data_IF_707829855196
#
_entry.id   IF_707829855196
#
_cell.length_a   1.000
_cell.length_b   1.000
_cell.length_c   1.000
_cell.angle_alpha   90.00
_cell.angle_beta   90.00
_cell.angle_gamma   90.00
#
_symmetry.space_group_name_H-M   'P 1'
#
loop_
_entity.id
_entity.type
_entity.pdbx_description
1 polymer ?
#
# COMPACT_ATOMS: atom_id res chain seq x y z
N UNK A 1 24.64 32.28 13.48
CA UNK A 1 23.37 30.91 13.72
C UNK A 1 22.31 30.60 13.21
N UNK A 2 22.22 31.16 12.37
CA UNK A 2 20.77 30.29 11.23
C UNK A 2 21.83 29.23 10.24
N UNK A 3 22.82 29.54 10.06
CA UNK A 3 23.18 28.68 8.96
C UNK A 3 23.79 26.60 9.76
N UNK A 4 23.80 26.86 10.53
CA UNK A 4 23.68 25.69 11.32
C UNK A 4 22.37 24.87 12.16
N UNK A 5 21.36 25.91 12.33
CA UNK A 5 19.99 25.10 11.88
C UNK A 5 19.66 24.37 10.83
N UNK A 6 19.76 25.17 10.07
CA UNK A 6 19.94 24.40 8.24
C UNK A 6 20.19 23.05 8.04
N UNK A 7 21.77 23.12 8.30
CA UNK A 7 22.41 21.68 8.50
C UNK A 7 22.21 20.83 9.59
N UNK A 8 21.49 20.84 10.63
CA UNK A 8 21.13 20.26 11.25
C UNK A 8 19.49 19.63 11.23
N UNK A 9 18.69 20.27 10.68
CA UNK A 9 17.48 19.75 10.24
C UNK A 9 17.17 19.08 9.06
N UNK A 10 18.66 19.45 8.27
CA UNK A 10 18.91 18.26 6.90
C UNK A 10 19.86 16.77 7.34
N UNK A 11 20.26 16.93 8.34
CA UNK A 11 21.01 16.00 9.22
C UNK A 11 19.39 15.41 9.78
N UNK A 12 19.15 15.61 10.78
CA UNK A 12 17.78 15.15 11.01
C UNK A 12 17.06 14.15 9.95
N UNK A 13 16.74 15.20 9.10
CA UNK A 13 15.90 14.65 8.02
C UNK A 13 16.51 13.35 7.26
N UNK A 14 17.74 13.24 7.57
CA UNK A 14 18.68 12.19 6.66
C UNK A 14 18.80 11.11 7.60
N UNK A 15 18.21 10.91 8.83
CA UNK A 15 19.02 9.79 10.02
C UNK A 15 17.60 8.73 9.36
N UNK A 16 16.44 8.92 8.96
CA UNK A 16 15.33 7.96 8.73
C UNK A 16 14.92 7.60 10.00
N UNK A 17 15.13 8.20 11.41
CA UNK A 17 14.75 7.85 12.62
C UNK A 17 13.20 8.36 12.82
N UNK A 18 13.02 9.57 12.21
CA UNK A 18 11.47 10.03 12.44
C UNK A 18 10.67 10.42 11.19
N UNK A 19 10.80 9.93 9.58
CA UNK A 19 10.85 10.26 8.41
C UNK A 19 10.56 11.51 8.22
N UNK A 20 10.17 11.67 6.97
CA UNK A 20 10.39 13.32 6.73
C UNK A 20 8.78 13.90 7.25
N UNK A 21 9.29 15.43 7.89
CA UNK A 21 8.22 16.11 8.26
C UNK A 21 7.04 16.77 7.20
N UNK A 22 7.54 16.42 6.12
CA UNK A 22 6.10 16.30 4.59
C UNK A 22 5.77 15.22 4.65
N UNK A 23 6.39 14.12 5.20
CA UNK A 23 5.19 12.89 4.63
C UNK A 23 4.04 12.34 4.14
N UNK A 24 3.47 12.25 3.59
CA UNK A 24 2.24 12.45 3.29
C UNK A 24 1.36 13.39 2.75
N UNK A 25 2.21 14.90 2.37
CA UNK A 25 1.90 15.85 1.99
C UNK A 25 0.89 15.93 0.77
N UNK A 26 1.42 15.23 -0.80
CA UNK A 26 0.87 15.08 -2.28
C UNK A 26 -0.67 14.92 -1.29
N UNK A 27 -0.91 13.36 -0.68
CA UNK A 27 -2.40 13.07 -0.41
C UNK A 27 -3.18 14.15 0.72
N UNK A 28 -2.10 14.82 1.66
CA UNK A 28 -2.82 15.68 2.46
C UNK A 28 -3.44 16.82 1.90
N UNK A 29 -2.81 17.19 0.87
CA UNK A 29 -3.45 18.61 -0.24
C UNK A 29 -4.39 18.77 -0.63
N UNK A 30 -4.92 17.44 -1.13
CA UNK A 30 -5.61 17.57 -1.95
C UNK A 30 -6.87 17.62 -1.72
N UNK A 31 -7.91 18.48 -2.11
CA UNK A 31 -9.39 18.62 -2.01
C UNK A 31 -10.08 18.01 -2.66
N UNK A 32 -11.20 17.63 -2.04
CA UNK A 32 -12.41 17.21 -2.45
C UNK A 32 -12.49 16.52 -3.87
N UNK A 33 -13.02 17.81 -4.86
CA UNK A 33 -12.87 17.32 -6.00
C UNK A 33 -11.57 16.64 -6.87
N UNK A 34 -10.61 17.92 -6.69
CA UNK A 34 -9.60 17.16 -7.10
C UNK A 34 -8.63 16.21 -6.75
N UNK A 35 -9.18 15.27 -5.41
CA UNK A 35 -8.86 13.84 -4.85
C UNK A 35 -9.48 12.96 -5.43
N UNK A 36 -10.37 13.09 -5.84
CA UNK A 36 -11.65 12.21 -6.60
C UNK A 36 -10.95 11.93 -8.28
N UNK A 37 -10.99 12.92 -8.60
CA UNK A 37 -10.35 13.13 -10.02
C UNK A 37 -9.21 12.30 -9.64
N UNK A 38 -7.78 12.86 -9.26
CA UNK A 38 -6.71 12.22 -9.33
C UNK A 38 -6.68 10.45 -8.73
N UNK A 39 -7.33 10.48 -7.89
CA UNK A 39 -7.97 8.87 -7.64
C UNK A 39 -8.62 8.06 -9.03
N UNK A 40 -9.22 8.38 -9.35
CA UNK A 40 -9.96 8.20 -10.64
C UNK A 40 -8.85 7.79 -11.90
N UNK A 41 -8.51 8.77 -12.29
CA UNK A 41 -7.34 8.34 -13.07
C UNK A 41 -5.99 7.15 -12.79
N UNK A 42 -5.62 7.44 -11.43
CA UNK A 42 -4.92 6.44 -10.89
C UNK A 42 -5.84 5.12 -11.06
N UNK A 43 -6.63 5.20 -10.87
CA UNK A 43 -7.59 4.10 -11.12
C UNK A 43 -7.56 3.29 -12.26
N UNK A 44 -7.87 4.08 -13.15
CA UNK A 44 -7.95 3.64 -14.76
C UNK A 44 -6.26 3.19 -14.71
N UNK A 45 -5.48 3.66 -14.75
CA UNK A 45 -3.76 3.56 -15.04
C UNK A 45 -3.33 2.10 -14.15
N UNK A 46 -4.38 1.94 -13.39
CA UNK A 46 -4.09 0.04 -12.45
C UNK A 46 -4.93 -0.37 -12.92
N UNK A 47 -5.46 -0.45 -13.86
CA UNK A 47 -6.67 -1.22 -14.27
C UNK A 47 -6.15 -3.04 -14.32
N UNK A 48 -5.63 -3.24 -15.00
CA UNK A 48 -4.68 -4.36 -14.78
C UNK A 48 -4.59 -5.49 -13.78
N UNK A 49 -3.97 -4.36 -12.69
CA UNK A 49 -3.80 -4.80 -11.39
C UNK A 49 -5.29 -5.08 -10.71
N UNK A 50 -6.18 -4.36 -10.90
CA UNK A 50 -7.71 -4.42 -10.38
C UNK A 50 -8.26 -5.63 -10.90
N UNK A 51 -8.11 -6.02 -12.48
CA UNK A 51 -8.64 -6.98 -13.28
C UNK A 51 -7.76 -8.40 -12.49
N UNK A 52 -6.46 -8.23 -12.62
CA UNK A 52 -5.69 -9.32 -11.20
C UNK A 52 -6.80 -10.19 -10.01
N UNK A 53 -6.25 -8.67 -9.29
CA UNK A 53 -6.97 -8.49 -7.70
C UNK A 53 -8.31 -9.30 -7.79
N UNK A 54 -9.46 -8.74 -8.18
CA UNK A 54 -10.68 -9.66 -9.02
C UNK A 54 -10.84 -10.84 -8.97
N UNK A 55 -9.89 -10.75 -10.07
CA UNK A 55 -9.71 -12.74 -10.66
C UNK A 55 -9.13 -13.59 -9.38
N UNK A 56 -8.10 -12.66 -8.51
CA UNK A 56 -7.83 -13.63 -7.27
C UNK A 56 -8.76 -13.88 -5.89
N UNK A 57 -9.89 -12.58 -5.74
CA UNK A 57 -10.53 -12.60 -5.22
C UNK A 57 -11.50 -13.91 -5.39
N UNK A 58 -12.25 -14.02 -6.53
CA UNK A 58 -12.96 -14.94 -7.26
C UNK A 58 -12.94 -16.46 -6.77
N UNK A 59 -11.50 -16.61 -6.64
CA UNK A 59 -11.40 -18.02 -6.11
C UNK A 59 -11.22 -18.09 -4.31
N UNK A 60 -10.95 -17.33 -3.89
CA UNK A 60 -11.51 -17.09 -2.62
C UNK A 60 -12.56 -17.32 -1.79
N UNK A 61 -12.57 -17.96 -0.50
CA UNK A 61 -14.00 -18.40 -0.41
C UNK A 61 -13.95 -18.08 1.31
N UNK A 62 -15.10 -17.86 2.19
CA UNK A 62 -15.49 -17.43 3.40
C UNK A 62 -14.10 -16.42 4.01
N UNK A 63 -14.61 -15.25 3.20
CA UNK A 63 -14.02 -14.01 3.44
C UNK A 63 -15.16 -12.92 4.17
N UNK A 64 -14.58 -12.99 5.78
CA UNK A 64 -15.76 -12.51 6.90
C UNK A 64 -15.01 -10.95 7.22
N UNK A 65 -13.49 -10.45 6.86
CA UNK A 65 -13.12 -9.42 7.47
C UNK A 65 -12.03 -9.45 6.25
N UNK A 66 -11.91 -7.46 6.06
CA UNK A 66 -11.31 -7.40 4.89
C UNK A 66 -10.17 -6.34 5.42
N UNK A 67 -9.35 -6.05 5.08
CA UNK A 67 -8.41 -4.36 5.33
C UNK A 67 -8.15 -4.02 4.15
N UNK A 68 -8.35 -2.94 3.94
CA UNK A 68 -7.68 -2.29 2.48
C UNK A 68 -6.45 -1.33 3.44
N UNK A 69 -5.65 -1.27 2.92
CA UNK A 69 -4.48 -0.38 3.34
C UNK A 69 -3.99 0.46 2.00
N UNK A 70 -4.21 1.84 2.28
CA UNK A 70 -3.58 2.55 0.84
C UNK A 70 -5.42 3.13 0.59
N UNK A 71 -6.29 2.81 1.00
CA UNK A 71 -7.75 3.06 0.52
C UNK A 71 -8.46 4.07 0.13
N UNK A 72 -7.44 5.24 -0.47
CA UNK A 72 -7.55 6.75 -0.91
C UNK A 72 -9.18 6.92 -0.50
N UNK A 73 -10.02 7.34 -1.68
CA UNK A 73 -11.27 7.46 -1.81
C UNK A 73 -12.55 6.55 -1.45
N UNK A 74 -12.10 5.31 -1.05
CA UNK A 74 -12.90 4.46 -0.98
C UNK A 74 -13.53 3.69 -2.31
N UNK A 75 -12.79 3.20 -3.42
CA UNK A 75 -13.22 2.77 -4.88
C UNK A 75 -13.77 1.37 -4.47
N UNK A 76 -12.93 0.11 -3.65
CA UNK A 76 -12.89 -0.95 -3.43
C UNK A 76 -14.28 -1.35 -2.29
N UNK A 77 -14.69 -0.76 -1.53
CA UNK A 77 -15.44 -1.14 -0.51
C UNK A 77 -16.98 -1.96 -1.39
N UNK A 78 -17.11 -0.79 -2.64
CA UNK A 78 -18.80 -1.27 -3.11
C UNK A 78 -18.18 -2.47 -4.62
N UNK A 79 -17.27 -2.90 -4.75
CA UNK A 79 -17.13 -3.52 -5.61
C UNK A 79 -16.89 -4.71 -4.40
N UNK A 80 -16.50 -5.14 -3.81
CA UNK A 80 -15.96 -6.20 -2.90
C UNK A 80 -17.36 -6.80 -1.46
N UNK A 81 -18.18 -5.73 -1.72
CA UNK A 81 -19.46 -5.57 -0.87
C UNK A 81 -20.52 -6.70 -2.09
N UNK A 82 -20.13 -6.35 -3.54
CA UNK A 82 -20.88 -7.07 -4.59
C UNK A 82 -20.71 -8.87 -4.52
N UNK A 83 -18.92 -8.59 -4.36
CA UNK A 83 -18.29 -10.00 -3.94
C UNK A 83 -18.92 -10.97 -2.68
N UNK A 84 -19.02 -10.39 -2.01
CA UNK A 84 -18.96 -10.82 -0.48
C UNK A 84 -20.56 -9.95 0.02
N UNK A 85 -21.41 -10.62 0.05
CA UNK A 85 -22.84 -9.87 1.03
C UNK A 85 -22.42 -9.73 2.07
N UNK A 86 -21.83 -10.10 2.82
CA UNK A 86 -21.77 -9.78 4.72
C UNK A 86 -20.16 -9.33 5.30
N UNK A 87 -18.93 -8.87 3.98
CA UNK A 87 -18.08 -8.40 4.49
C UNK A 87 -18.05 -7.60 5.80
N UNK A 88 -17.00 -7.42 6.75
CA UNK A 88 -16.88 -6.51 7.39
C UNK A 88 -15.76 -6.09 6.76
N UNK A 89 -15.37 -4.70 6.22
CA UNK A 89 -14.73 -3.92 5.43
C UNK A 89 -13.93 -2.52 6.24
N UNK A 90 -12.75 -2.60 6.60
CA UNK A 90 -12.04 -1.44 7.20
C UNK A 90 -11.03 -0.72 6.32
N UNK A 91 -10.88 0.55 6.11
CA UNK A 91 -9.93 1.09 5.06
C UNK A 91 -9.14 1.71 6.22
N UNK A 92 -7.89 1.87 5.47
CA UNK A 92 -6.80 2.89 6.36
C UNK A 92 -5.84 3.62 5.25
N UNK A 93 -6.29 4.82 5.72
CA UNK A 93 -5.21 6.05 4.82
C UNK A 93 -4.91 6.98 5.27
N UNK A 94 -3.59 7.50 4.97
CA UNK A 94 -2.86 8.75 5.49
C UNK A 94 -3.25 9.94 5.44
N UNK A 95 -4.74 9.70 4.61
CA UNK A 95 -5.15 11.25 4.01
C UNK A 95 -6.63 11.20 4.93
N UNK A 96 -6.47 12.56 5.80
CA UNK A 96 -7.97 12.95 6.43
C UNK A 96 -8.73 13.07 5.67
N UNK A 97 -8.52 14.04 4.00
CA UNK A 97 -9.58 14.73 3.07
C UNK A 97 -10.17 13.24 2.56
N UNK A 98 -9.02 12.21 2.35
CA UNK A 98 -10.04 11.12 1.59
C UNK A 98 -10.98 10.27 2.65
N UNK A 99 -10.09 9.88 3.65
CA UNK A 99 -10.97 9.25 4.67
C UNK A 99 -12.56 9.83 4.86
N UNK A 100 -12.40 11.22 4.86
CA UNK A 100 -13.73 12.09 5.22
C UNK A 100 -14.61 11.83 4.18
N UNK A 101 -14.01 11.82 3.03
CA UNK A 101 -15.12 11.08 1.62
C UNK A 101 -15.82 9.40 1.58
N UNK A 102 -15.07 9.04 2.19
CA UNK A 102 -15.16 7.54 2.32
C UNK A 102 -16.20 7.33 3.10
N UNK A 103 -16.33 8.24 4.49
CA UNK A 103 -17.02 8.12 5.71
C UNK A 103 -18.33 8.79 5.16
N UNK A 104 -18.59 9.63 4.23
CA UNK A 104 -19.79 10.30 3.16
C UNK A 104 -20.37 9.04 2.62
N UNK A 105 -19.05 8.41 1.99
CA UNK A 105 -20.17 7.61 1.01
C UNK A 105 -20.60 6.04 1.59
N UNK A 106 -19.96 5.88 2.37
CA UNK A 106 -20.08 4.34 3.28
C UNK A 106 -20.02 4.13 4.63
N UNK A 107 -20.95 3.25 5.11
CA UNK A 107 -21.06 2.87 6.55
C UNK A 107 -19.72 1.90 7.30
N UNK A 108 -18.88 1.19 5.97
CA UNK A 108 -17.53 0.92 6.47
C UNK A 108 -16.71 1.45 7.41
N UNK A 109 -15.44 0.94 8.11
CA UNK A 109 -15.02 1.51 8.81
C UNK A 109 -13.87 2.13 8.18
N UNK A 110 -13.48 3.03 8.51
CA UNK A 110 -12.21 4.06 8.10
C UNK A 110 -11.37 4.67 8.72
N UNK A 111 -10.23 4.47 9.04
CA UNK A 111 -9.18 5.13 9.90
C UNK A 111 -8.10 5.99 9.27
N UNK A 112 -8.16 7.14 9.77
CA UNK A 112 -6.91 7.88 9.32
C UNK A 112 -5.61 7.54 10.43
N UNK A 113 -4.40 7.12 9.12
CA UNK A 113 -2.95 7.17 10.13
C UNK A 113 -2.02 6.42 9.12
N UNK A 114 -0.82 6.58 9.50
CA UNK A 114 0.46 6.01 9.85
C UNK A 114 0.14 4.20 9.68
N UNK A 115 -0.13 3.24 8.53
CA UNK A 115 -0.70 2.12 8.36
C UNK A 115 0.89 1.59 9.70
N UNK A 116 1.73 1.86 9.48
CA UNK A 116 3.32 1.43 9.85
C UNK A 116 3.14 1.47 11.36
N UNK A 117 2.61 2.96 11.71
CA UNK A 117 2.59 2.66 13.47
C UNK A 117 1.15 2.77 13.38
N UNK A 118 -0.15 2.76 13.37
CA UNK A 118 -1.20 2.55 13.99
C UNK A 118 -0.89 0.87 14.45
N UNK A 119 -1.89 1.07 16.01
CA UNK A 119 -1.50 -0.18 16.17
C UNK A 119 -3.01 -1.02 16.16
N UNK A 120 -3.25 -1.91 15.56
CA UNK A 120 -4.30 -3.29 14.88
C UNK A 120 -3.69 -4.56 15.71
N UNK A 121 -4.80 -4.40 16.94
CA UNK A 121 -4.84 -5.76 17.50
C UNK A 121 -5.48 -6.98 16.60
N UNK A 122 -6.28 -6.45 15.76
CA UNK A 122 -7.61 -7.28 15.18
C UNK A 122 -6.46 -8.04 13.56
N UNK A 123 -6.50 -9.14 13.25
CA UNK A 123 -6.33 -9.79 12.12
C UNK A 123 -7.84 -10.05 11.57
N UNK A 124 -7.15 -9.83 9.93
CA UNK A 124 -8.12 -10.12 8.89
C UNK A 124 -7.83 -10.69 7.83
N UNK A 125 -9.46 -12.07 7.59
CA UNK A 125 -9.12 -12.68 6.67
C UNK A 125 -8.65 -12.39 5.16
N UNK A 126 -8.75 -11.55 4.79
CA UNK A 126 -7.68 -10.20 3.53
C UNK A 126 -7.63 -9.03 3.85
N UNK A 127 -6.07 -8.95 3.72
CA UNK A 127 -5.32 -7.52 3.81
C UNK A 127 -4.32 -7.42 2.23
N UNK A 128 -5.44 -6.07 1.87
CA UNK A 128 -4.77 -5.40 0.29
C UNK A 128 -3.98 -4.34 0.63
N UNK A 129 -3.17 -4.27 -0.58
CA UNK A 129 -2.97 -2.87 -0.76
C UNK A 129 -2.57 -2.64 -2.30
N UNK A 130 -2.77 -1.08 -2.61
CA UNK A 130 -2.66 -1.35 -3.96
C UNK A 130 -1.99 -0.06 -3.90
N UNK A 131 -0.63 -0.26 -4.69
CA UNK A 131 0.56 1.29 -5.57
C UNK A 131 0.71 1.80 -4.03
N UNK A 132 0.47 1.66 -2.69
CA UNK A 132 1.11 2.07 -1.62
C UNK A 132 2.52 2.01 -1.00
N UNK A 133 3.40 0.59 -1.06
CA UNK A 133 4.34 0.48 -0.45
C UNK A 133 5.79 1.08 -1.49
N UNK A 134 5.64 0.95 -2.42
CA UNK A 134 6.32 2.24 -3.20
C UNK A 134 6.60 3.60 -2.29
N UNK A 135 5.69 4.10 -1.49
CA UNK A 135 5.33 5.23 -1.25
C UNK A 135 5.88 5.49 0.62
N UNK A 136 5.89 4.67 1.18
CA UNK A 136 6.40 3.96 2.26
C UNK A 136 7.59 4.47 2.94
N UNK A 137 8.35 5.37 3.85
CA UNK A 137 9.47 5.11 4.55
C UNK A 137 10.10 3.62 4.85
N UNK A 138 9.44 2.64 4.95
CA UNK A 138 9.94 1.61 5.25
C UNK A 138 8.80 0.30 4.70
N UNK A 139 9.88 -0.10 3.66
CA UNK A 139 9.04 -1.56 2.82
C UNK A 139 9.07 -2.59 3.86
N UNK A 140 10.14 -2.67 4.46
CA UNK A 140 9.90 -3.83 5.13
C UNK A 140 9.06 -4.32 6.24
N UNK A 141 9.08 -2.98 6.96
CA UNK A 141 7.60 -2.77 8.24
C UNK A 141 6.55 -2.73 7.88
N UNK A 142 5.84 -2.04 6.56
CA UNK A 142 5.66 -2.09 6.01
C UNK A 142 4.65 -3.70 5.40
N UNK A 143 5.18 -4.51 5.10
CA UNK A 143 5.18 -5.65 4.62
C UNK A 143 5.17 -6.81 5.57
N UNK A 144 5.87 -6.86 5.92
CA UNK A 144 5.95 -7.16 8.02
C UNK A 144 4.57 -6.85 8.49
N UNK A 145 4.17 -6.19 8.64
CA UNK A 145 3.30 -5.40 9.34
C UNK A 145 1.74 -6.28 8.46
N UNK A 146 1.92 -5.62 7.35
CA UNK A 146 0.80 -6.89 6.49
C UNK A 146 0.72 -8.15 6.64
N UNK A 147 1.22 -8.57 6.85
CA UNK A 147 1.41 -9.98 7.11
C UNK A 147 1.72 -10.17 8.38
N UNK A 148 1.96 -9.96 9.43
CA UNK A 148 0.99 -10.03 10.96
C UNK A 148 -0.20 -9.77 11.37
N UNK A 149 -1.02 -8.63 10.43
CA UNK A 149 -2.40 -8.47 10.73
C UNK A 149 -3.34 -9.18 9.57
N UNK A 150 -2.74 -10.29 8.50
CA UNK A 150 -3.36 -11.16 8.04
C UNK A 150 -3.44 -12.80 8.74
N UNK A 151 -4.86 -12.85 8.81
CA UNK A 151 -5.12 -14.19 9.05
C UNK A 151 -4.86 -15.35 7.80
N UNK A 152 -5.69 -15.45 6.72
CA UNK A 152 -5.44 -15.92 5.68
C UNK A 152 -4.68 -15.73 4.92
N UNK A 153 -4.94 -14.43 3.97
CA UNK A 153 -4.84 -13.75 2.60
C UNK A 153 -4.14 -12.55 2.63
N UNK A 154 -3.64 -12.35 1.61
CA UNK A 154 -2.89 -10.62 1.59
C UNK A 154 -2.55 -10.80 -0.06
N UNK A 155 -2.80 -9.37 -0.38
CA UNK A 155 -2.54 -9.25 -1.86
C UNK A 155 -1.87 -7.65 -1.76
N UNK A 156 -0.59 -7.64 -2.41
CA UNK A 156 -0.07 -6.44 -2.68
C UNK A 156 0.57 -6.18 -4.19
N UNK A 157 0.09 -4.89 -4.50
CA UNK A 157 1.16 -4.41 -5.58
C UNK A 157 1.64 -3.36 -5.63
N UNK A 158 2.87 -3.00 -6.27
CA UNK A 158 4.24 -2.06 -6.41
C UNK A 158 4.26 -1.66 -7.47
N UNK A 159 4.03 -0.17 -7.86
CA UNK A 159 4.03 0.06 -9.75
C UNK A 159 5.10 0.45 -9.99
N UNK A 160 6.08 0.82 -9.17
CA UNK A 160 7.30 1.70 -9.62
C UNK A 160 8.29 0.32 -10.97
N UNK A 161 7.81 -0.73 -10.74
CA UNK A 161 7.93 -1.54 -11.76
C UNK A 161 8.90 -2.87 -11.37
N UNK A 162 9.60 -3.93 -11.79
CA UNK A 162 10.04 -5.25 -11.42
C UNK A 162 11.21 -5.51 -11.50
N UNK A 163 12.53 -5.59 -10.53
CA UNK A 163 13.43 -5.56 -10.38
C UNK A 163 13.85 -7.01 -9.82
N UNK A 164 14.14 -7.47 -10.58
CA UNK A 164 14.50 -8.90 -10.10
C UNK A 164 15.52 -9.11 -9.63
N UNK A 165 16.71 -8.32 -9.89
CA UNK A 165 17.91 -8.46 -9.95
C UNK A 165 18.45 -7.50 -8.70
N UNK A 166 17.42 -6.77 -8.32
CA UNK A 166 17.71 -5.53 -7.50
C UNK A 166 17.69 -6.40 -5.87
N UNK A 167 19.14 -6.27 -5.27
CA UNK A 167 19.67 -6.67 -4.17
C UNK A 167 19.05 -6.08 -2.92
N UNK A 168 18.93 -4.84 -2.76
CA UNK A 168 18.38 -3.75 -1.60
C UNK A 168 16.98 -2.88 -1.92
N UNK A 169 16.49 -2.71 -1.71
CA UNK A 169 14.84 -1.56 -2.05
C UNK A 169 16.15 0.06 -2.02
N UNK A 170 15.56 0.59 -3.10
CA UNK A 170 15.89 2.47 -3.40
C UNK A 170 14.99 2.90 -3.21
N UNK A 171 15.44 3.88 -1.76
CA UNK A 171 14.59 4.72 -1.24
C UNK A 171 14.91 6.24 -1.45
N UNK A 172 13.85 6.66 -2.57
CA UNK A 172 13.84 7.58 -3.70
C UNK A 172 12.54 8.52 -2.65
N UNK A 173 13.48 10.01 -2.31
CA UNK A 173 12.60 10.64 -1.24
C UNK A 173 12.46 11.87 -2.93
N UNK A 174 11.43 12.61 -2.92
CA UNK A 174 10.82 13.53 -3.76
C UNK A 174 10.23 14.72 -2.19
N UNK A 175 11.09 15.46 -2.23
CA UNK A 175 10.68 16.62 -1.54
C UNK A 175 8.94 17.90 -2.07
N UNK A 176 9.28 17.64 -3.53
CA UNK A 176 7.97 18.17 -3.75
C UNK A 176 6.62 17.63 -3.12
N UNK A 177 6.59 16.52 -3.43
CA UNK A 177 5.32 15.69 -3.30
C UNK A 177 5.18 15.36 -1.61
N UNK A 178 6.61 15.60 -1.12
CA UNK A 178 6.40 14.77 0.31
C UNK A 178 6.61 13.08 0.46
N UNK A 179 6.87 12.85 -0.69
CA UNK A 179 6.63 11.61 -0.78
C UNK A 179 7.75 10.50 -1.15
N UNK A 180 7.66 9.29 -0.73
CA UNK A 180 8.90 8.49 -1.27
C UNK A 180 8.19 7.76 -3.46
N UNK A 181 9.35 7.70 -3.83
CA UNK A 181 8.74 6.94 -4.88
C UNK A 181 9.89 5.87 -5.12
N UNK A 182 10.04 4.71 -4.66
CA UNK A 182 10.80 3.67 -4.08
C UNK A 182 10.84 2.07 -5.17
N UNK A 183 12.25 1.59 -5.28
CA UNK A 183 12.60 0.61 -6.06
C UNK A 183 12.49 -0.47 -5.14
N UNK A 184 11.35 -1.24 -5.65
CA UNK A 184 11.01 -2.38 -4.42
C UNK A 184 12.21 -4.00 -4.97
N UNK A 185 12.97 -4.07 -4.05
CA UNK A 185 13.61 -5.31 -4.29
C UNK A 185 12.77 -6.39 -3.92
N UNK A 186 12.54 -7.46 -4.75
CA UNK A 186 12.54 -8.96 -4.52
C UNK A 186 13.00 -9.85 -2.99
N UNK A 187 14.23 -9.69 -4.02
CA UNK A 187 15.57 -10.44 -3.18
C UNK A 187 15.37 -10.17 -1.59
N UNK A 188 15.41 -8.52 -1.35
CA UNK A 188 15.05 -8.53 0.19
C UNK A 188 14.10 -8.67 0.77
N UNK A 189 12.60 -8.32 0.22
CA UNK A 189 11.24 -8.98 0.74
C UNK A 189 11.22 -10.65 0.70
N UNK A 190 11.98 -11.56 -0.15
CA UNK A 190 11.73 -12.60 0.35
C UNK A 190 12.76 -13.21 1.26
N UNK A 191 13.70 -12.57 2.01
CA UNK A 191 14.32 -12.60 2.58
C UNK A 191 14.00 -12.27 3.78
N UNK A 192 13.18 -11.06 3.76
CA UNK A 192 11.69 -10.40 5.00
C UNK A 192 10.91 -11.67 5.38
N UNK A 193 10.52 -11.83 4.13
CA UNK A 193 9.46 -12.86 4.85
C UNK A 193 9.93 -14.39 5.28
N UNK A 194 10.54 -14.89 4.78
CA UNK A 194 11.35 -16.00 6.00
C UNK A 194 11.94 -15.25 7.27
N UNK A 195 12.29 -14.35 7.16
CA UNK A 195 12.64 -13.66 8.77
C UNK A 195 11.38 -13.50 9.74
N UNK A 196 10.11 -13.11 9.25
CA UNK A 196 9.06 -13.44 9.50
C UNK A 196 8.15 -14.60 9.68
N UNK A 197 9.02 -15.83 9.39
CA UNK A 197 7.97 -17.00 9.53
C UNK A 197 7.47 -17.28 8.44
N UNK A 198 7.22 -16.94 7.15
CA UNK A 198 6.41 -17.10 6.36
C UNK A 198 7.89 -18.34 5.37
N UNK A 199 6.91 -19.47 5.06
CA UNK A 199 7.26 -20.29 4.20
C UNK A 199 7.32 -20.20 2.74
N UNK A 200 7.79 -20.70 1.95
CA UNK A 200 7.86 -20.10 0.44
C UNK A 200 6.60 -20.63 -0.45
N UNK A 201 5.91 -21.64 0.15
CA UNK A 201 4.71 -22.12 -0.67
C UNK A 201 3.95 -21.43 0.44
N UNK A 202 4.00 -20.47 1.05
CA UNK A 202 2.83 -19.37 1.31
C UNK A 202 2.86 -18.03 0.95
N UNK A 203 4.59 -17.69 -0.02
CA UNK A 203 3.91 -16.91 -1.06
C UNK A 203 4.07 -16.49 -2.13
N UNK A 204 3.94 -15.78 -3.53
CA UNK A 204 3.95 -15.90 -4.72
C UNK A 204 4.67 -14.63 -5.07
N UNK A 205 5.45 -14.31 -5.54
CA UNK A 205 5.74 -13.03 -5.98
C UNK A 205 5.93 -12.83 -7.47
N UNK A 206 5.03 -12.17 -8.48
CA UNK A 206 5.10 -12.19 -10.11
C UNK A 206 5.50 -10.59 -10.31
N UNK A 207 5.97 -10.92 -11.36
CA UNK A 207 6.27 -9.67 -12.61
C UNK A 207 4.18 -9.99 -13.11
N UNK A 208 3.32 -8.77 -13.15
CA UNK A 208 2.26 -7.82 -14.11
C UNK A 208 2.76 -7.38 -15.42
N UNK A 209 2.61 -8.08 -16.71
CA UNK A 209 2.63 -7.05 -17.49
C UNK A 209 1.61 -6.43 -17.58
N UNK A 210 2.05 -4.28 -17.71
CA UNK A 210 1.02 -3.79 -17.76
C UNK A 210 0.84 -2.78 -19.02
N UNK A 211 -0.11 -2.54 -19.87
CA UNK A 211 -0.24 -1.66 -20.85
C UNK A 211 -0.24 0.02 -20.21
N UNK A 212 0.58 0.54 -20.01
CA UNK A 212 0.59 1.94 -19.18
C UNK A 212 1.87 2.55 -20.02
N UNK A 213 0.75 3.80 -21.14
CA UNK A 213 2.00 4.53 -21.77
C UNK A 213 2.30 5.60 -20.80
N UNK A 214 1.95 5.90 -19.44
CA UNK A 214 2.06 6.60 -18.90
C UNK A 214 2.89 6.84 -17.36
N UNK A 215 3.39 5.55 -17.14
CA UNK A 215 4.06 5.18 -16.38
C UNK A 215 5.75 4.45 -16.84
N UNK A 216 6.92 4.49 -16.35
CA UNK A 216 7.72 3.99 -16.97
C UNK A 216 8.52 2.42 -16.43
N UNK A 217 7.24 1.74 -16.15
CA UNK A 217 7.56 0.26 -16.20
C UNK A 217 6.47 -0.73 -17.01
N UNK A 218 6.48 -1.62 -18.00
CA UNK A 218 6.16 -2.25 -18.24
C UNK A 218 5.57 -3.61 -18.03
N UNK A 219 6.23 -3.76 -16.49
CA UNK A 219 5.73 -4.84 -15.80
C UNK A 219 5.54 -3.69 -14.04
N UNK A 220 4.78 -4.36 -12.96
CA UNK A 220 4.66 -3.66 -12.11
C UNK A 220 4.77 -5.55 -11.24
N UNK A 221 4.49 -5.23 -10.14
CA UNK A 221 4.79 -6.53 -8.96
C UNK A 221 3.29 -6.47 -8.63
N UNK A 222 3.41 -7.81 -8.01
CA UNK A 222 1.99 -8.56 -7.05
C UNK A 222 2.34 -9.18 -6.29
N UNK A 223 2.29 -9.65 -5.14
CA UNK A 223 2.37 -10.52 -4.01
C UNK A 223 1.45 -10.88 -3.93
N UNK A 224 1.18 -11.97 -3.63
CA UNK A 224 -0.12 -13.27 -2.80
C UNK A 224 0.62 -13.78 -2.09
N UNK A 225 -0.30 -13.59 -0.93
CA UNK A 225 0.20 -14.32 0.30
C UNK A 225 -0.97 -15.07 0.62
N UNK A 226 -0.80 -16.45 0.69
CA UNK A 226 -1.57 -17.32 1.57
C UNK A 226 -0.94 -18.44 2.92
N UNK A 227 -1.36 -17.78 3.96
CA UNK A 227 -1.36 -18.82 5.20
C UNK A 227 -1.86 -19.74 5.56
N UNK A 228 -0.77 -20.95 5.13
CA UNK A 228 -0.89 -22.36 5.94
C UNK A 228 -1.26 -22.36 7.59
N UNK A 229 -2.75 -22.49 8.02
CA UNK A 229 -3.01 -22.68 9.51
C UNK A 229 -1.73 -23.40 10.21
#
# INVERSE_FOLDING_TARGET
MVRNLKTLKNKIKNTGIFGHFSYGKIWQEKEGGEQNDWYNVMHESHKIQHQDFIQYLKTRKNLETVLEVGCGTGVYPIKLKELFSNIKYTGIDISETAIKQCKKNSSFEFLVGDFIKLNISKKFDLVYSHAVVDHVYDMDAFVAKIVDVTKKYAYITAYRGFFPDLKKHKMNWNDADGSYYNDFSIIQIKKKFKEIGLNENEFDIKSLKVDNKNENADYQIVIKIEKTN
#
